data_IF_086380966397
#
_entry.id   IF_086380966397
#
_cell.length_a   1.000
_cell.length_b   1.000
_cell.length_c   1.000
_cell.angle_alpha   90.00
_cell.angle_beta   90.00
_cell.angle_gamma   90.00
#
_symmetry.space_group_name_H-M   'P 1'
#
loop_
_entity.id
_entity.type
_entity.pdbx_description
1 polymer ?
#
# COMPACT_ATOMS: atom_id res chain seq x y z
N UNK A 1 -25.78 -10.85 -2.70
CA UNK A 1 -26.16 -9.56 -2.09
C UNK A 1 -24.81 -8.98 -1.42
N UNK A 2 -24.40 -7.65 -1.54
CA UNK A 2 -23.04 -7.08 -0.88
C UNK A 2 -24.12 -6.18 0.39
N UNK A 3 -23.35 -6.70 1.28
CA UNK A 3 -23.54 -6.41 2.81
C UNK A 3 -22.75 -4.98 2.45
N UNK A 4 -23.57 -3.73 2.35
CA UNK A 4 -23.06 -2.64 2.48
C UNK A 4 -23.40 -1.99 3.82
N UNK A 5 -22.32 -1.62 4.64
CA UNK A 5 -22.49 -1.25 6.37
C UNK A 5 -21.88 0.37 6.58
N UNK A 6 -23.08 0.62 7.16
CA UNK A 6 -22.64 2.46 7.81
C UNK A 6 -21.91 2.45 9.14
N UNK A 7 -20.99 3.37 9.38
CA UNK A 7 -19.92 3.17 10.96
C UNK A 7 -21.06 4.17 11.48
N UNK A 8 -21.48 3.65 12.50
CA UNK A 8 -22.47 4.67 13.32
C UNK A 8 -21.85 5.91 14.13
N UNK A 9 -20.37 5.98 13.46
CA UNK A 9 -19.53 7.50 14.16
C UNK A 9 -19.82 8.49 12.80
N UNK A 10 -20.47 7.81 11.84
CA UNK A 10 -20.92 8.43 10.53
C UNK A 10 -21.87 9.83 11.38
N UNK A 11 -23.25 9.68 12.27
CA UNK A 11 -24.16 10.48 12.38
C UNK A 11 -23.43 11.51 13.91
N UNK A 12 -22.15 10.86 14.59
CA UNK A 12 -22.11 12.23 15.35
C UNK A 12 -21.28 13.07 14.80
N UNK A 13 -20.27 12.95 13.70
CA UNK A 13 -19.27 14.08 13.28
C UNK A 13 -20.47 14.94 12.59
N UNK A 14 -21.37 14.07 11.25
CA UNK A 14 -22.51 15.02 10.64
C UNK A 14 -22.92 16.12 11.50
N UNK A 15 -23.49 15.93 12.91
CA UNK A 15 -24.01 16.50 13.58
C UNK A 15 -23.25 17.97 13.94
N UNK A 16 -22.04 17.88 14.40
CA UNK A 16 -21.41 18.78 14.64
C UNK A 16 -21.06 19.10 13.38
N UNK A 17 -20.76 19.03 12.31
CA UNK A 17 -20.70 20.19 11.22
C UNK A 17 -21.70 20.21 11.00
N UNK A 18 -23.26 20.39 11.33
CA UNK A 18 -24.39 21.11 10.76
C UNK A 18 -23.97 22.17 12.27
N UNK A 19 -24.07 21.96 13.20
CA UNK A 19 -24.18 22.74 14.64
C UNK A 19 -23.12 23.91 14.84
N UNK A 20 -21.94 23.76 13.72
CA UNK A 20 -21.01 24.51 13.58
C UNK A 20 -21.17 25.40 11.95
N UNK A 21 -22.21 25.24 11.91
CA UNK A 21 -22.74 25.79 10.28
C UNK A 21 -22.09 25.16 8.94
N UNK A 22 -20.92 24.67 9.13
CA UNK A 22 -20.05 24.09 8.47
C UNK A 22 -20.36 22.80 7.15
N UNK A 23 -22.27 22.64 7.08
CA UNK A 23 -22.76 21.72 6.26
C UNK A 23 -22.25 21.60 5.17
N UNK A 24 -22.39 22.90 4.54
CA UNK A 24 -22.11 22.73 2.83
C UNK A 24 -20.83 22.23 2.68
N UNK A 25 -19.72 22.79 3.24
CA UNK A 25 -18.31 22.44 3.08
C UNK A 25 -17.74 20.44 3.22
N UNK A 26 -18.55 20.32 4.44
CA UNK A 26 -18.62 19.31 4.71
C UNK A 26 -19.14 18.25 3.32
N UNK A 27 -20.33 18.34 3.43
CA UNK A 27 -21.09 17.48 1.97
C UNK A 27 -20.24 17.80 0.54
N UNK A 28 -19.94 18.96 0.73
CA UNK A 28 -18.60 19.11 -0.74
C UNK A 28 -17.71 17.83 -0.34
N UNK A 29 -16.68 18.00 0.88
CA UNK A 29 -15.88 17.73 1.08
C UNK A 29 -15.80 15.67 0.42
N UNK A 30 -17.15 15.35 1.64
CA UNK A 30 -17.72 13.93 1.65
C UNK A 30 -17.85 13.69 0.17
N UNK A 31 -18.47 14.45 -0.61
CA UNK A 31 -18.99 14.10 -1.93
C UNK A 31 -17.81 13.66 -2.90
N UNK A 32 -16.34 14.00 -2.89
CA UNK A 32 -15.09 14.21 -3.10
C UNK A 32 -14.62 12.77 -2.79
N UNK A 33 -14.12 12.31 -1.43
CA UNK A 33 -14.45 11.26 -1.09
C UNK A 33 -15.33 10.38 -1.58
N UNK A 34 -16.28 10.24 -2.08
CA UNK A 34 -17.21 9.17 -2.43
C UNK A 34 -16.84 8.81 -4.26
N UNK A 35 -16.48 10.37 -5.08
CA UNK A 35 -15.77 10.16 -5.91
C UNK A 35 -14.46 9.59 -5.66
N UNK A 36 -13.59 10.14 -5.04
CA UNK A 36 -12.51 9.18 -5.20
C UNK A 36 -12.34 7.83 -5.04
N UNK A 37 -13.16 7.38 -4.06
CA UNK A 37 -13.50 5.47 -3.68
C UNK A 37 -14.58 5.21 -5.11
N UNK A 38 -15.21 5.86 -5.71
CA UNK A 38 -16.22 5.19 -7.07
C UNK A 38 -14.73 5.21 -8.09
N UNK A 39 -13.99 5.91 -8.23
CA UNK A 39 -13.00 5.59 -9.29
C UNK A 39 -11.82 4.48 -9.00
N UNK A 40 -11.37 3.88 -7.45
CA UNK A 40 -11.04 2.67 -7.22
C UNK A 40 -11.83 1.40 -7.66
N UNK A 41 -13.42 2.06 -7.07
CA UNK A 41 -14.58 0.50 -7.42
C UNK A 41 -14.47 0.67 -8.37
N UNK A 42 -14.21 1.43 -9.58
CA UNK A 42 -14.60 1.30 -11.38
C UNK A 42 -13.50 0.74 -11.58
N UNK A 43 -12.43 0.73 -11.52
CA UNK A 43 -11.03 -0.17 -11.59
C UNK A 43 -10.91 -1.65 -11.37
N UNK A 44 -11.71 -1.34 -9.95
CA UNK A 44 -11.82 -2.84 -9.53
C UNK A 44 -12.61 -3.81 -10.69
N UNK A 45 -13.72 -2.99 -10.62
CA UNK A 45 -14.72 -3.73 -11.45
C UNK A 45 -13.97 -4.08 -12.97
N UNK A 46 -13.49 -3.11 -13.41
CA UNK A 46 -13.31 -3.12 -14.95
C UNK A 46 -11.50 -4.23 -14.98
N UNK A 47 -11.18 -4.55 -13.54
CA UNK A 47 -9.97 -5.82 -14.25
C UNK A 47 -10.70 -6.68 -13.61
N UNK A 48 -11.69 -7.20 -13.15
CA UNK A 48 -12.24 -8.09 -12.44
C UNK A 48 -12.35 -8.58 -11.38
N UNK A 49 -11.88 -8.21 -10.35
CA UNK A 49 -11.46 -8.52 -8.94
C UNK A 49 -12.21 -8.28 -8.00
N UNK A 50 -12.94 -9.47 -7.94
CA UNK A 50 -14.06 -9.52 -6.72
C UNK A 50 -14.13 -9.30 -4.93
N UNK A 51 -15.04 -8.37 -4.87
CA UNK A 51 -14.96 -8.18 -3.59
C UNK A 51 -15.86 -8.57 -2.59
N UNK A 52 -15.16 -8.40 -1.48
CA UNK A 52 -15.98 -9.06 -0.09
C UNK A 52 -17.09 -8.66 0.55
N UNK A 53 -16.99 -7.39 1.10
CA UNK A 53 -17.56 -6.01 1.28
C UNK A 53 -17.17 -4.47 1.17
N UNK A 54 -18.46 -3.54 0.88
CA UNK A 54 -18.02 -2.44 0.92
C UNK A 54 -18.69 -1.57 2.41
N UNK A 55 -17.71 -1.29 2.89
CA UNK A 55 -18.21 -0.27 4.35
C UNK A 55 -18.05 1.15 4.02
N UNK A 56 -19.01 2.20 4.37
CA UNK A 56 -18.93 3.16 4.62
C UNK A 56 -18.70 3.57 6.06
N UNK A 57 -18.10 4.76 5.71
CA UNK A 57 -17.19 4.75 7.09
C UNK A 57 -17.25 6.74 7.15
N UNK A 58 -16.95 7.35 8.67
CA UNK A 58 -17.13 9.14 8.75
C UNK A 58 -16.09 9.63 7.62
N UNK A 59 -15.53 9.03 7.51
CA UNK A 59 -14.25 9.40 6.50
C UNK A 59 -13.68 8.98 4.81
N UNK A 60 -15.10 8.20 4.54
CA UNK A 60 -14.63 7.90 3.11
C UNK A 60 -15.56 5.90 3.09
N UNK A 61 -15.29 5.48 2.23
CA UNK A 61 -15.45 4.00 2.02
C UNK A 61 -14.46 3.36 1.94
N UNK A 62 -14.71 1.98 2.88
CA UNK A 62 -13.37 0.89 2.94
C UNK A 62 -14.06 -0.05 2.14
N UNK A 63 -12.83 -0.56 1.37
CA UNK A 63 -13.00 -1.53 0.00
C UNK A 63 -12.31 -2.73 0.37
N UNK A 64 -13.10 -3.91 0.87
CA UNK A 64 -13.02 -5.36 1.38
C UNK A 64 -12.54 -6.35 0.09
N UNK A 65 -11.45 -6.72 -0.27
CA UNK A 65 -11.22 -7.73 -1.51
C UNK A 65 -11.77 -9.32 -1.05
N UNK A 66 -11.98 -10.21 -2.11
CA UNK A 66 -12.05 -11.66 -1.41
C UNK A 66 -10.95 -11.79 -1.46
N UNK A 67 -9.87 -11.87 -2.11
CA UNK A 67 -8.43 -12.27 -1.98
C UNK A 67 -7.65 -10.69 -1.42
N UNK A 68 -6.75 -11.56 0.08
CA UNK A 68 -6.36 -10.14 0.24
C UNK A 68 -5.06 -9.53 -1.04
N UNK A 69 -4.76 -9.63 -1.76
CA UNK A 69 -4.08 -9.77 -2.62
C UNK A 69 -4.73 -9.36 -4.44
N UNK A 70 -3.40 -8.62 -5.57
CA UNK A 70 -4.12 -8.47 -6.55
C UNK A 70 -2.87 -9.38 -7.19
N UNK A 71 -3.76 -9.77 -8.24
CA UNK A 71 -2.89 -11.23 -8.83
C UNK A 71 -1.87 -10.38 -9.58
N UNK A 72 -1.61 -9.11 -10.23
CA UNK A 72 -0.87 -8.32 -10.79
C UNK A 72 -0.34 -6.80 -10.22
N UNK A 73 0.65 -6.62 -10.24
CA UNK A 73 1.15 -5.43 -9.80
C UNK A 73 0.79 -3.71 -10.88
N UNK A 74 0.67 -4.49 -11.31
CA UNK A 74 -0.26 -3.82 -12.43
C UNK A 74 -1.14 -3.46 -12.19
N UNK A 75 -2.35 -4.17 -11.70
CA UNK A 75 -3.75 -4.14 -11.80
C UNK A 75 -3.73 -3.24 -10.21
N UNK A 76 -2.57 -3.60 -9.21
CA UNK A 76 -2.53 -2.75 -7.82
C UNK A 76 -2.47 -1.47 -8.46
N UNK A 77 -1.55 -1.06 -9.27
CA UNK A 77 -1.54 0.74 -9.63
C UNK A 77 -2.28 1.08 -10.16
N UNK A 78 -3.23 0.19 -11.38
CA UNK A 78 -4.35 0.94 -11.48
C UNK A 78 -5.30 0.93 -11.14
N UNK A 79 -5.73 0.06 -9.90
CA UNK A 79 -6.50 0.20 -8.83
C UNK A 79 -6.18 1.78 -8.01
N UNK A 80 -4.94 1.76 -7.42
CA UNK A 80 -4.58 2.82 -6.64
C UNK A 80 -5.05 4.22 -7.41
N UNK A 81 -4.34 4.24 -8.54
CA UNK A 81 -4.45 5.31 -9.42
C UNK A 81 -5.92 5.96 -10.12
N UNK A 82 -6.98 5.17 -9.36
CA UNK A 82 -8.37 5.09 -9.90
C UNK A 82 -9.06 6.45 -9.27
N UNK A 83 -9.17 6.19 -7.68
CA UNK A 83 -9.18 7.47 -7.26
C UNK A 83 -8.92 8.57 -7.21
N UNK A 84 -7.03 9.05 -7.45
CA UNK A 84 -6.87 10.56 -7.88
C UNK A 84 -7.07 10.94 -9.54
N UNK A 85 -6.91 9.85 -10.11
CA UNK A 85 -7.28 10.40 -11.84
C UNK A 85 -8.76 10.41 -11.81
N UNK A 86 -9.96 9.91 -11.25
CA UNK A 86 -11.19 10.64 -10.89
C UNK A 86 -11.12 12.05 -10.31
N UNK A 87 -10.73 12.29 -9.33
CA UNK A 87 -10.82 13.58 -8.59
C UNK A 87 -9.99 14.51 -9.33
N UNK A 88 -8.50 14.42 -10.26
CA UNK A 88 -8.31 14.95 -10.94
C UNK A 88 -9.25 15.76 -12.25
N UNK A 89 -10.02 14.43 -12.85
CA UNK A 89 -10.82 14.54 -13.85
C UNK A 89 -12.01 15.69 -13.40
N UNK A 90 -12.52 15.22 -12.29
CA UNK A 90 -13.49 16.27 -11.65
C UNK A 90 -13.15 17.65 -11.43
N UNK A 91 -11.75 17.78 -10.78
CA UNK A 91 -11.21 19.19 -10.65
C UNK A 91 -11.03 19.70 -11.55
N UNK A 92 -10.66 19.35 -12.74
CA UNK A 92 -10.68 19.83 -14.29
C UNK A 92 -11.80 20.24 -14.87
N UNK A 93 -12.94 19.84 -15.10
CA UNK A 93 -14.63 19.77 -15.24
C UNK A 93 -14.90 20.92 -14.26
N UNK A 94 -14.65 20.91 -12.87
CA UNK A 94 -15.36 21.92 -12.10
C UNK A 94 -14.56 23.51 -12.50
N UNK A 95 -12.86 22.97 -12.67
CA UNK A 95 -12.56 24.56 -12.77
C UNK A 95 -13.49 24.97 -14.07
N UNK A 96 -13.18 24.29 -15.22
CA UNK A 96 -13.90 24.65 -16.56
C UNK A 96 -15.54 25.24 -16.71
N UNK A 97 -16.06 24.46 -15.77
CA UNK A 97 -17.68 24.91 -15.90
C UNK A 97 -18.42 25.51 -14.69
N UNK A 98 -17.62 25.17 -13.55
CA UNK A 98 -17.80 25.29 -12.02
C UNK A 98 -17.16 26.33 -11.50
N UNK A 99 -16.77 27.47 -12.37
CA UNK A 99 -15.64 28.16 -11.93
C UNK A 99 -15.75 29.07 -10.26
N UNK A 100 -17.14 29.22 -9.99
CA UNK A 100 -17.52 29.84 -8.80
C UNK A 100 -17.09 28.71 -7.39
N UNK A 101 -16.84 27.58 -7.96
CA UNK A 101 -16.85 26.81 -6.87
C UNK A 101 -15.67 26.16 -6.45
N UNK A 102 -14.78 27.18 -6.14
CA UNK A 102 -13.67 27.21 -5.85
C UNK A 102 -13.03 25.90 -4.81
N UNK A 103 -14.22 26.25 -3.67
CA UNK A 103 -13.69 25.25 -2.75
C UNK A 103 -14.00 23.60 -3.19
N UNK A 104 -14.51 23.39 -3.89
CA UNK A 104 -14.95 21.80 -4.53
C UNK A 104 -13.49 21.86 -5.31
N UNK A 105 -13.02 22.96 -5.99
CA UNK A 105 -12.45 21.91 -6.93
C UNK A 105 -10.87 21.84 -6.08
N UNK A 106 -10.46 22.93 -4.99
CA UNK A 106 -9.54 22.86 -4.52
C UNK A 106 -9.33 21.72 -3.40
N UNK A 107 -10.51 20.72 -2.68
CA UNK A 107 -10.87 19.58 -2.26
C UNK A 107 -10.49 18.38 -3.16
N UNK A 108 -11.15 18.64 -4.40
CA UNK A 108 -11.04 17.38 -5.23
C UNK A 108 -9.13 17.12 -5.50
N UNK A 109 -8.25 18.17 -5.99
CA UNK A 109 -7.16 18.79 -6.24
C UNK A 109 -6.24 17.86 -4.76
N UNK A 110 -6.88 18.61 -3.26
CA UNK A 110 -6.39 18.32 -2.28
C UNK A 110 -6.56 16.44 -1.99
N UNK A 111 -7.06 16.45 -2.45
CA UNK A 111 -7.24 14.79 -1.64
C UNK A 111 -7.03 13.89 -2.81
N UNK A 112 -7.04 14.64 -4.19
CA UNK A 112 -6.01 13.55 -5.22
C UNK A 112 -4.26 13.75 -4.71
N UNK A 113 -3.85 14.58 -4.93
CA UNK A 113 -2.36 14.98 -4.22
C UNK A 113 -2.30 14.82 -3.15
N UNK A 114 -2.86 14.54 -2.22
CA UNK A 114 -2.47 14.01 -0.73
C UNK A 114 -2.31 12.74 -0.89
N UNK A 115 -3.18 12.22 -2.01
CA UNK A 115 -3.35 10.33 -1.73
C UNK A 115 -2.66 9.97 -2.57
N UNK A 116 -1.96 10.70 -3.59
CA UNK A 116 -0.59 10.39 -4.37
C UNK A 116 0.61 10.63 -3.26
N UNK A 117 0.68 10.53 -2.50
CA UNK A 117 1.98 11.11 -1.24
C UNK A 117 2.01 9.45 -1.20
N UNK A 118 3.80 9.02 -1.22
CA UNK A 118 4.20 7.78 -0.96
C UNK A 118 4.20 7.39 -0.02
N UNK A 119 3.62 7.38 1.04
CA UNK A 119 3.39 7.33 2.62
C UNK A 119 1.98 6.47 3.28
N UNK A 120 2.15 5.48 3.95
CA UNK A 120 1.02 4.52 4.33
C UNK A 120 0.28 5.26 4.93
N UNK A 121 -0.84 5.37 4.81
CA UNK A 121 -1.77 3.89 4.35
C UNK A 121 -2.12 4.81 2.38
N UNK A 122 -1.74 5.69 2.26
CA UNK A 122 -2.34 6.62 1.28
C UNK A 122 -1.90 5.58 -0.20
N UNK A 123 -2.51 6.18 -1.09
CA UNK A 123 -2.19 5.39 -2.61
C UNK A 123 -1.48 5.50 -3.75
N UNK A 124 -0.58 6.09 -2.93
CA UNK A 124 1.05 6.37 -3.57
C UNK A 124 1.84 5.53 -3.07
N UNK A 125 1.24 5.47 -1.58
CA UNK A 125 1.99 4.54 -1.14
C UNK A 125 2.05 2.82 -1.75
N UNK A 126 0.95 2.80 -2.21
CA UNK A 126 0.03 1.25 -3.02
C UNK A 126 1.37 1.20 -4.30
N UNK A 127 0.77 2.30 -4.72
CA UNK A 127 1.30 2.53 -6.27
C UNK A 127 2.76 1.98 -6.17
N UNK A 128 3.78 3.13 -5.12
CA UNK A 128 4.94 2.71 -5.35
C UNK A 128 5.75 1.78 -4.86
N UNK A 129 4.63 0.45 -4.05
CA UNK A 129 5.20 -0.73 -3.82
C UNK A 129 4.37 -1.67 -4.59
N UNK A 130 3.61 -1.91 -5.75
CA UNK A 130 3.24 -2.25 -6.24
C UNK A 130 4.50 -1.86 -7.18
N UNK A 131 5.26 -1.05 -7.31
CA UNK A 131 5.73 -0.68 -8.87
C UNK A 131 7.50 -1.19 -8.67
N UNK A 132 7.59 -1.27 -6.82
CA UNK A 132 8.95 -1.49 -6.42
C UNK A 132 8.96 -3.41 -6.38
N UNK A 133 7.74 -3.78 -6.20
CA UNK A 133 8.01 -5.56 -5.53
C UNK A 133 8.37 -6.20 -6.65
N UNK A 134 7.89 -6.38 -7.94
CA UNK A 134 8.75 -7.21 -8.88
C UNK A 134 10.15 -6.53 -9.19
N UNK A 135 11.00 -5.69 -8.61
CA UNK A 135 12.29 -5.34 -8.73
C UNK A 135 13.16 -5.64 -7.23
N UNK A 136 12.26 -5.57 -6.31
CA UNK A 136 13.37 -5.82 -4.82
C UNK A 136 12.88 -6.82 -4.06
N UNK A 137 11.16 -7.85 -4.72
CA UNK A 137 10.98 -8.09 -3.72
C UNK A 137 9.72 -7.71 -2.87
N UNK A 138 8.81 -8.54 -1.89
CA UNK A 138 7.83 -7.97 -1.42
C UNK A 138 8.27 -6.89 0.09
N UNK A 139 9.12 -7.72 0.44
CA UNK A 139 9.31 -7.25 2.01
C UNK A 139 10.48 -6.24 2.12
N UNK A 140 11.29 -6.33 1.13
CA UNK A 140 12.52 -5.07 0.43
C UNK A 140 11.22 -3.63 0.04
N UNK A 141 10.54 -3.77 -0.69
CA UNK A 141 9.82 -2.84 -0.81
C UNK A 141 8.87 -2.29 0.23
N UNK A 142 8.08 -2.70 0.90
CA UNK A 142 7.46 -2.45 2.03
C UNK A 142 8.44 -1.61 3.02
N UNK A 143 10.13 -2.38 3.39
CA UNK A 143 10.64 -1.55 4.39
C UNK A 143 11.11 -0.45 3.94
N UNK A 144 11.27 -0.22 2.71
CA UNK A 144 11.67 1.14 2.18
C UNK A 144 10.18 2.21 1.87
N UNK A 145 9.41 1.66 1.75
CA UNK A 145 7.76 2.05 1.95
C UNK A 145 7.50 2.89 3.68
N UNK A 146 8.10 2.07 4.54
CA UNK A 146 8.10 2.00 5.83
C UNK A 146 9.15 3.31 6.40
N UNK A 147 9.83 2.86 5.86
CA UNK A 147 11.63 4.11 5.74
C UNK A 147 11.00 5.26 5.09
N UNK A 148 9.90 5.75 4.47
CA UNK A 148 9.74 7.03 3.39
C UNK A 148 8.58 7.74 4.14
N UNK A 149 7.70 6.50 4.86
CA UNK A 149 6.65 7.08 5.47
C UNK A 149 7.29 7.58 6.71
N UNK A 150 7.71 7.36 7.59
CA UNK A 150 8.34 7.10 8.91
C UNK A 150 9.04 9.16 8.77
N UNK A 151 9.71 9.37 7.20
CA UNK A 151 10.71 10.24 6.71
C UNK A 151 9.57 11.90 6.94
N UNK A 152 8.51 10.85 5.48
CA UNK A 152 7.31 12.15 5.34
C UNK A 152 6.43 12.48 6.69
N UNK A 153 5.94 11.45 7.59
CA UNK A 153 5.78 12.24 8.72
C UNK A 153 6.43 13.03 9.41
N UNK A 154 7.73 12.77 9.63
CA UNK A 154 8.69 13.72 10.09
C UNK A 154 8.52 14.83 10.22
N UNK A 155 8.59 15.38 8.68
CA UNK A 155 8.38 16.40 8.35
C UNK A 155 7.49 17.30 8.22
N UNK A 156 6.21 16.19 8.01
CA UNK A 156 4.91 16.80 8.29
C UNK A 156 4.74 17.41 9.53
N UNK A 157 5.19 16.55 10.80
CA UNK A 157 5.03 17.07 12.46
C UNK A 157 5.99 18.10 12.29
N UNK A 158 7.32 18.54 12.59
CA UNK A 158 7.66 19.79 11.82
C UNK A 158 7.39 20.68 11.55
N UNK A 159 6.56 20.86 10.24
CA UNK A 159 5.64 21.73 9.85
C UNK A 159 5.03 21.84 10.22
N UNK A 160 4.05 20.95 11.26
CA UNK A 160 2.92 21.11 11.27
C UNK A 160 3.56 22.02 13.15
N UNK A 161 4.27 21.66 13.58
CA UNK A 161 4.87 22.68 15.04
C UNK A 161 4.79 23.43 14.50
N UNK A 162 5.51 24.20 13.68
CA UNK A 162 6.04 25.74 12.81
C UNK A 162 4.62 26.68 12.62
N UNK A 163 3.98 25.70 11.82
CA UNK A 163 2.77 26.46 11.66
C UNK A 163 2.15 26.35 12.72
N UNK A 164 1.74 25.76 14.12
CA UNK A 164 1.26 25.74 14.82
C UNK A 164 1.30 27.10 16.19
N UNK A 165 2.86 27.40 16.29
CA UNK A 165 3.40 27.62 16.75
C UNK A 165 2.99 29.57 15.98
N UNK A 166 3.28 29.55 14.74
CA UNK A 166 2.86 30.64 13.88
C UNK A 166 1.21 31.47 13.96
N UNK A 167 0.88 30.43 13.84
CA UNK A 167 -1.37 30.51 13.38
C UNK A 167 -1.72 30.13 14.85
N UNK A 168 -1.20 29.72 16.03
CA UNK A 168 -1.66 29.24 17.04
C UNK A 168 -2.76 28.35 17.63
N UNK A 169 -3.57 27.90 16.08
CA UNK A 169 -4.81 27.46 16.55
C UNK A 169 -4.68 25.96 15.16
N UNK A 170 -3.85 25.97 14.36
CA UNK A 170 -3.44 25.43 12.96
C UNK A 170 -2.61 23.52 13.44
N UNK A 171 -3.68 22.95 14.02
CA UNK A 171 -2.99 21.78 14.54
C UNK A 171 -2.93 20.31 12.91
N UNK A 172 -3.71 21.08 12.04
CA UNK A 172 -3.89 20.15 10.92
C UNK A 172 -2.96 19.17 10.13
N UNK A 173 -1.66 19.84 10.25
CA UNK A 173 -0.41 18.76 9.73
C UNK A 173 0.25 18.04 11.12
N UNK A 174 -0.09 18.25 12.40
CA UNK A 174 0.55 17.48 13.36
C UNK A 174 -0.89 16.67 13.54
N UNK A 175 -2.35 16.12 13.21
CA UNK A 175 -2.96 15.34 13.01
C UNK A 175 -2.70 14.57 11.95
N UNK A 176 -2.51 14.78 10.17
CA UNK A 176 -1.93 14.19 9.50
C UNK A 176 -0.76 13.50 10.00
N UNK A 177 0.36 13.97 10.10
CA UNK A 177 1.54 13.62 10.82
C UNK A 177 1.03 12.02 11.92
N UNK A 178 0.39 12.04 12.88
CA UNK A 178 -0.16 11.55 13.69
C UNK A 178 -0.56 10.25 13.09
N UNK A 179 -2.04 10.67 11.94
CA UNK A 179 -2.93 9.57 11.29
C UNK A 179 -1.56 8.76 10.69
N UNK A 180 -0.52 9.08 9.65
CA UNK A 180 -0.19 8.66 9.45
C UNK A 180 0.92 7.63 9.79
N UNK A 181 1.40 8.24 11.21
CA UNK A 181 2.32 7.44 11.82
C UNK A 181 1.39 6.06 13.02
N UNK A 182 0.19 6.39 13.41
CA UNK A 182 -0.75 5.60 13.72
C UNK A 182 -0.98 4.01 12.95
N UNK A 183 -1.27 4.81 11.22
CA UNK A 183 -1.65 3.57 10.66
C UNK A 183 -0.36 2.38 10.64
N UNK A 184 1.02 3.71 9.90
CA UNK A 184 1.99 2.66 10.17
C UNK A 184 2.27 1.80 11.28
N UNK A 185 2.25 1.86 12.52
CA UNK A 185 2.30 1.38 13.50
C UNK A 185 1.03 -0.23 13.43
N UNK A 186 -0.22 -0.20 12.67
CA UNK A 186 -0.88 -0.92 12.92
C UNK A 186 -0.66 -1.81 11.94
N UNK A 187 0.17 -1.54 10.59
CA UNK A 187 0.49 -2.53 9.85
C UNK A 187 1.69 -3.18 9.69
N UNK A 188 2.46 -3.08 10.97
CA UNK A 188 3.93 -4.14 11.59
C UNK A 188 2.99 -5.49 11.96
N UNK A 189 2.31 -5.66 12.22
CA UNK A 189 1.82 -6.95 12.66
C UNK A 189 1.01 -7.48 11.52
N UNK A 190 0.70 -6.87 10.41
CA UNK A 190 0.46 -7.25 8.68
C UNK A 190 1.50 -8.14 8.11
N UNK A 191 2.65 -7.40 8.54
CA UNK A 191 4.42 -8.07 7.79
C UNK A 191 4.39 -9.06 8.26
N UNK A 192 4.38 -9.53 8.96
CA UNK A 192 4.34 -10.97 9.84
C UNK A 192 3.29 -12.14 9.23
N UNK A 193 2.56 -11.64 8.79
CA UNK A 193 1.05 -12.63 8.55
C UNK A 193 1.53 -12.62 7.08
N UNK A 194 2.28 -12.06 6.54
CA UNK A 194 2.53 -11.78 4.95
C UNK A 194 3.57 -12.65 4.75
N UNK A 195 4.53 -12.56 5.84
CA UNK A 195 5.83 -13.33 5.65
C UNK A 195 5.17 -14.75 6.02
N UNK A 196 4.54 -15.00 6.99
CA UNK A 196 4.12 -16.58 7.42
C UNK A 196 3.02 -16.58 5.70
N UNK A 197 1.94 -16.03 5.45
CA UNK A 197 0.92 -16.39 4.63
C UNK A 197 2.34 -16.76 3.03
N UNK A 198 3.51 -16.04 2.66
CA UNK A 198 4.66 -16.25 1.84
C UNK A 198 5.70 -17.60 2.06
N UNK A 199 5.38 -18.14 3.15
CA UNK A 199 6.09 -19.40 3.39
C UNK A 199 4.38 -20.63 3.62
N UNK A 200 3.69 -20.35 3.52
CA UNK A 200 2.70 -21.08 3.56
C UNK A 200 2.00 -21.35 1.94
N UNK A 201 2.16 -20.00 1.03
CA UNK A 201 1.76 -20.07 -0.29
C UNK A 201 2.76 -20.94 -1.03
N UNK A 202 3.76 -20.74 -0.50
CA UNK A 202 5.58 -21.39 -1.01
C UNK A 202 4.86 -22.89 -1.16
N UNK A 203 4.44 -23.59 0.21
CA UNK A 203 3.54 -24.83 0.11
C UNK A 203 2.54 -25.34 -0.51
N UNK A 204 1.78 -24.54 -1.67
CA UNK A 204 0.64 -24.56 -2.36
C UNK A 204 1.05 -24.45 -3.52
N UNK A 205 1.30 -23.07 -3.93
CA UNK A 205 2.10 -22.56 -5.54
C UNK A 205 2.52 -23.58 -6.47
N UNK A 206 2.96 -25.11 -6.05
CA UNK A 206 4.35 -26.34 -7.06
C UNK A 206 3.05 -26.87 -7.44
N UNK A 207 2.14 -26.96 -7.92
CA UNK A 207 1.34 -27.80 -8.75
C UNK A 207 0.44 -27.42 -9.75
N UNK A 208 0.23 -25.95 -10.01
CA UNK A 208 -0.63 -25.81 -11.12
C UNK A 208 -0.23 -24.67 -11.76
N UNK A 209 0.79 -24.20 -11.81
CA UNK A 209 1.61 -23.03 -12.87
C UNK A 209 2.08 -23.42 -13.88
N UNK A 210 1.37 -22.99 -14.95
CA UNK A 210 1.47 -23.04 -16.24
C UNK A 210 2.89 -22.59 -17.06
N UNK A 211 3.33 -21.28 -16.24
CA UNK A 211 4.33 -20.16 -16.74
C UNK A 211 4.74 -19.50 -15.61
N UNK A 212 5.99 -19.06 -15.27
CA UNK A 212 6.09 -18.18 -14.01
C UNK A 212 7.41 -17.67 -14.58
N UNK A 213 7.80 -16.13 -14.86
CA UNK A 213 8.86 -15.05 -14.73
C UNK A 213 10.03 -15.74 -13.66
N UNK A 214 11.21 -16.02 -14.17
CA UNK A 214 12.50 -16.70 -13.18
C UNK A 214 13.37 -15.31 -13.01
N UNK A 215 13.42 -15.28 -11.63
CA UNK A 215 14.89 -14.13 -11.37
C UNK A 215 15.66 -15.37 -11.13
N UNK A 216 17.16 -14.96 -11.98
CA UNK A 216 17.82 -15.29 -11.07
C UNK A 216 18.95 -14.30 -10.45
N UNK A 217 19.55 -15.09 -8.74
CA UNK A 217 20.13 -14.48 -8.24
C UNK A 217 21.59 -14.89 -7.87
N UNK A 218 22.74 -14.19 -8.21
CA UNK A 218 23.90 -14.90 -7.67
C UNK A 218 24.30 -14.06 -6.68
N UNK A 219 24.14 -15.13 -5.71
CA UNK A 219 25.34 -15.12 -4.21
C UNK A 219 26.21 -15.83 -3.83
N UNK A 220 27.17 -15.00 -2.99
CA UNK A 220 28.50 -15.67 -2.72
C UNK A 220 28.15 -16.93 -1.39
N UNK A 221 28.86 -17.77 -1.31
CA UNK A 221 29.10 -18.52 -0.14
C UNK A 221 28.72 -18.12 0.83
N UNK A 222 28.86 -17.10 1.51
CA UNK A 222 29.01 -16.91 2.70
C UNK A 222 28.47 -15.89 2.81
N UNK A 223 27.09 -15.66 2.07
CA UNK A 223 25.49 -14.81 1.62
C UNK A 223 25.13 -15.37 2.93
N UNK A 224 24.11 -14.69 4.37
CA UNK A 224 23.44 -15.57 5.26
C UNK A 224 21.91 -15.91 4.03
N UNK A 225 21.41 -16.84 4.68
CA UNK A 225 20.16 -17.08 4.58
C UNK A 225 19.18 -16.88 4.79
N UNK A 226 19.05 -15.99 5.85
CA UNK A 226 17.88 -15.18 6.30
C UNK A 226 17.85 -14.25 5.19
N UNK A 227 18.66 -13.43 4.79
CA UNK A 227 18.95 -12.35 3.89
C UNK A 227 18.09 -12.82 2.54
N UNK A 228 18.06 -13.84 2.06
CA UNK A 228 17.63 -14.58 1.08
C UNK A 228 16.04 -14.64 0.59
N UNK A 229 15.12 -14.74 2.12
CA UNK A 229 14.15 -14.60 2.37
C UNK A 229 13.66 -13.33 1.74
N UNK A 230 14.23 -12.28 1.92
CA UNK A 230 14.44 -11.01 1.96
C UNK A 230 13.83 -10.68 0.03
N UNK A 231 14.70 -11.24 -0.98
CA UNK A 231 14.41 -11.18 -1.89
C UNK A 231 13.64 -12.11 -2.81
N UNK A 232 12.56 -12.63 -2.05
CA UNK A 232 12.04 -13.77 -2.62
C UNK A 232 10.60 -12.58 -2.97
N UNK A 233 9.53 -13.22 -3.94
CA UNK A 233 8.42 -12.65 -4.06
C UNK A 233 7.69 -13.93 -4.48
N UNK A 234 6.30 -13.51 -4.61
CA UNK A 234 5.07 -14.92 -5.17
C UNK A 234 4.81 -14.33 -6.15
N UNK A 235 5.48 -13.25 -6.80
CA UNK A 235 5.08 -12.88 -8.30
C UNK A 235 6.27 -14.04 -9.56
N UNK A 236 7.48 -14.01 -8.59
CA UNK A 236 8.43 -14.83 -10.35
C UNK A 236 9.61 -16.07 -9.09
N UNK A 237 9.79 -16.98 -9.72
CA UNK A 237 10.66 -18.23 -9.19
C UNK A 237 11.93 -17.98 -9.62
N UNK A 238 12.36 -17.77 -8.16
CA UNK A 238 13.91 -17.00 -7.30
C UNK A 238 15.18 -18.23 -7.92
N UNK A 239 15.93 -18.49 -8.19
CA UNK A 239 17.00 -19.27 -8.29
C UNK A 239 17.93 -18.68 -7.63
N UNK A 240 19.01 -19.06 -7.27
CA UNK A 240 20.20 -18.64 -6.34
C UNK A 240 21.34 -19.21 -6.71
N UNK A 241 22.17 -18.66 -7.64
CA UNK A 241 23.03 -19.11 -8.14
C UNK A 241 24.48 -18.65 -7.23
N UNK A 242 25.20 -19.96 -6.36
CA UNK A 242 26.50 -19.81 -5.88
C UNK A 242 27.47 -19.83 -6.59
N UNK A 243 28.58 -18.40 -6.24
CA UNK A 243 29.41 -18.03 -6.97
C UNK A 243 30.42 -17.68 -6.15
N UNK A 244 31.41 -18.88 -6.02
CA UNK A 244 32.68 -18.21 -5.81
C UNK A 244 33.97 -18.15 -6.88
N UNK A 245 34.96 -17.23 -6.38
CA UNK A 245 35.92 -17.03 -7.82
C UNK A 245 35.58 -16.32 -8.54
N UNK A 246 34.17 -16.44 -9.02
CA UNK A 246 33.68 -16.03 -10.25
C UNK A 246 33.19 -16.91 -11.16
N UNK A 247 33.08 -18.17 -10.66
CA UNK A 247 32.45 -19.95 -11.48
C UNK A 247 31.17 -19.75 -10.16
N UNK A 248 29.84 -19.94 -11.03
CA UNK A 248 28.78 -21.17 -10.19
C UNK A 248 29.02 -22.18 -9.63
N UNK A 249 29.39 -22.53 -8.66
CA UNK A 249 29.83 -24.22 -7.94
C UNK A 249 28.29 -24.42 -8.04
N UNK A 250 27.40 -24.21 -7.58
CA UNK A 250 26.35 -24.61 -7.30
C UNK A 250 24.67 -23.80 -7.75
N UNK A 251 23.58 -24.22 -7.86
CA UNK A 251 22.17 -23.50 -7.72
C UNK A 251 21.05 -24.28 -7.02
N UNK A 252 20.46 -23.16 -6.10
CA UNK A 252 19.05 -23.32 -5.48
C UNK A 252 17.88 -23.19 -5.87
N UNK A 253 17.05 -23.91 -6.04
CA UNK A 253 15.70 -23.39 -5.74
C UNK A 253 15.21 -22.95 -4.97
N UNK A 254 13.83 -21.53 -4.58
CA UNK A 254 13.44 -21.36 -3.64
C UNK A 254 13.33 -22.51 -2.61
N UNK A 255 13.04 -23.23 -2.73
CA UNK A 255 12.49 -24.48 -1.83
C UNK A 255 13.76 -24.98 -0.96
N UNK A 256 14.49 -25.58 -1.48
CA UNK A 256 15.86 -25.55 -1.25
C UNK A 256 16.34 -25.04 -0.06
N UNK A 257 16.20 -23.43 -0.06
CA UNK A 257 16.77 -22.01 0.50
C UNK A 257 15.67 -22.45 1.72
N UNK A 258 14.44 -22.31 1.58
CA UNK A 258 13.53 -22.33 2.57
C UNK A 258 13.63 -23.55 3.24
N UNK A 259 13.49 -24.82 2.83
CA UNK A 259 13.97 -25.74 3.64
C UNK A 259 15.31 -25.54 4.56
N UNK A 260 16.40 -25.43 3.89
CA UNK A 260 17.90 -25.26 4.78
C UNK A 260 17.50 -24.55 5.50
N UNK A 261 16.43 -22.95 5.51
CA UNK A 261 16.76 -21.80 6.64
C UNK A 261 15.71 -23.01 7.82
N UNK A 262 14.95 -23.87 7.38
CA UNK A 262 14.17 -24.50 8.31
C UNK A 262 15.14 -25.14 9.00
N UNK A 263 15.63 -26.03 8.38
CA UNK A 263 16.70 -27.32 8.95
C UNK A 263 18.03 -26.38 10.08
N UNK A 264 18.50 -25.38 9.18
CA UNK A 264 19.64 -24.85 9.94
C UNK A 264 19.59 -24.08 10.77
N UNK A 265 18.42 -23.01 10.49
CA UNK A 265 17.68 -21.95 11.21
C UNK A 265 18.44 -20.58 10.42
N UNK A 266 17.76 -19.40 10.90
CA UNK A 266 18.34 -17.71 10.28
C UNK A 266 19.65 -17.72 10.22
N UNK A 267 20.19 -18.19 10.88
CA UNK A 267 21.96 -17.53 11.18
C UNK A 267 22.81 -18.65 10.04
N UNK A 268 22.54 -19.85 9.59
CA UNK A 268 23.09 -20.09 8.49
C UNK A 268 23.34 -19.56 7.54
N UNK A 269 24.49 -19.84 6.64
CA UNK A 269 25.02 -19.13 4.92
C UNK A 269 24.53 -20.50 4.12
N UNK A 270 24.64 -19.81 3.01
CA UNK A 270 24.15 -20.74 2.00
C UNK A 270 25.74 -21.63 1.13
N UNK A 271 26.83 -21.31 2.14
CA UNK A 271 27.86 -22.69 2.20
C UNK A 271 27.45 -23.70 2.93
N UNK A 272 26.30 -23.84 3.87
CA UNK A 272 26.03 -24.48 4.78
C UNK A 272 24.96 -25.90 4.23
N UNK A 273 24.54 -25.24 2.82
CA UNK A 273 23.14 -25.87 2.15
C UNK A 273 23.94 -27.05 1.06
N UNK A 274 25.68 -27.61 1.18
CA UNK A 274 25.94 -28.01 0.15
C UNK A 274 27.66 -28.44 0.34
#
# INVERSE_FOLDING_TARGET
MKNIKVNPLFFPVLLIFILLGYFKEFFLSFATLLFHEAGHLFMIKKRGILLRYIKIEPFGISINLKEDFYKNEKDEIYVAFGGPLVNFIIAFFAFLFLNKSHFFIYANLSVAIFNLIPAYPLDGARILRAYLTPKKGYILSFRFLVMLTKIISAVLFILGVVILYKTRFNFSYCIISAFLFYNLLGEKNHTQRYLLKEISEYKEKNKDIEKMPVKYIAVNKNYPLRKVIYELSYMRYHIFSVIDEGKIIKTFSEGEIIKGLIEKGGRARISDLY
#
